data_IF_766901398865
#
_entry.id   IF_766901398865
#
_cell.length_a   1.000
_cell.length_b   1.000
_cell.length_c   1.000
_cell.angle_alpha   90.00
_cell.angle_beta   90.00
_cell.angle_gamma   90.00
#
_symmetry.space_group_name_H-M   'P 1'
#
loop_
_entity.id
_entity.type
_entity.pdbx_description
1 polymer ?
#
# COMPACT_ATOMS: atom_id res chain seq x y z
N UNK A 1 20.39 -8.80 3.82
CA UNK A 1 19.55 -9.07 2.82
C UNK A 1 19.58 -7.75 2.48
N UNK A 2 19.11 -7.60 0.90
CA UNK A 2 18.53 -5.90 0.68
C UNK A 2 16.79 -6.14 0.44
N UNK A 3 17.00 -4.47 0.25
CA UNK A 3 15.22 -4.58 -0.41
C UNK A 3 15.12 -4.78 -1.48
N UNK A 4 13.57 -5.40 -2.06
CA UNK A 4 13.68 -6.00 -3.80
C UNK A 4 12.02 -6.02 -3.90
N UNK A 5 12.37 -5.56 -5.30
CA UNK A 5 10.81 -5.56 -5.98
C UNK A 5 11.14 -6.30 -7.28
N UNK A 6 10.34 -7.28 -7.09
CA UNK A 6 9.95 -8.40 -7.77
C UNK A 6 8.33 -8.32 -8.67
N UNK A 7 8.54 -8.07 -10.00
CA UNK A 7 7.03 -8.67 -10.63
C UNK A 7 6.70 -9.75 -11.33
N UNK A 8 5.17 -9.98 -10.54
CA UNK A 8 4.95 -11.56 -11.24
C UNK A 8 4.23 -11.57 -12.70
N UNK A 9 4.06 -12.62 -13.07
CA UNK A 9 3.42 -13.04 -14.35
C UNK A 9 2.46 -12.25 -15.01
N UNK A 10 1.40 -12.02 -13.89
CA UNK A 10 0.28 -11.02 -13.50
C UNK A 10 0.31 -9.79 -13.45
N UNK A 11 1.40 -9.08 -13.25
CA UNK A 11 1.92 -7.71 -13.90
C UNK A 11 1.80 -7.80 -11.89
N UNK A 12 1.30 -8.06 -11.11
CA UNK A 12 1.52 -7.70 -9.76
C UNK A 12 3.22 -7.19 -9.14
N UNK A 13 3.32 -6.12 -8.58
CA UNK A 13 4.45 -5.84 -7.77
C UNK A 13 4.37 -6.84 -6.04
N UNK A 14 5.65 -7.68 -5.79
CA UNK A 14 5.95 -7.44 -4.77
C UNK A 14 7.34 -6.83 -4.16
N UNK A 15 6.96 -5.97 -2.62
CA UNK A 15 8.21 -5.09 -2.39
C UNK A 15 8.68 -5.98 -0.76
N UNK A 16 9.50 -6.10 -1.21
CA UNK A 16 10.25 -7.43 -0.15
C UNK A 16 10.70 -6.17 0.96
N UNK A 17 10.68 -5.77 1.95
CA UNK A 17 11.53 -4.63 3.01
C UNK A 17 12.19 -5.77 4.23
N UNK A 18 13.84 -6.51 4.01
CA UNK A 18 14.30 -7.22 4.86
C UNK A 18 14.49 -6.81 6.18
N UNK A 19 14.19 -8.04 6.91
CA UNK A 19 14.17 -7.86 8.38
C UNK A 19 15.54 -7.20 8.81
N UNK A 20 15.62 -6.37 9.88
CA UNK A 20 16.41 -6.20 10.62
C UNK A 20 16.81 -6.44 12.35
N UNK A 21 17.14 -7.46 12.48
CA UNK A 21 17.80 -8.20 14.21
C UNK A 21 16.46 -8.77 14.75
N UNK A 22 16.63 -9.93 14.54
CA UNK A 22 14.97 -10.79 15.05
C UNK A 22 13.84 -10.53 14.81
N UNK A 23 13.79 -9.42 13.94
CA UNK A 23 11.96 -9.25 13.16
C UNK A 23 11.73 -10.33 12.14
N UNK A 24 10.58 -11.17 11.72
CA UNK A 24 10.06 -11.21 10.61
C UNK A 24 10.37 -10.46 9.30
N UNK A 25 10.52 -10.35 7.92
CA UNK A 25 10.79 -9.85 6.95
C UNK A 25 9.32 -9.46 6.58
N UNK A 26 9.02 -7.92 5.79
CA UNK A 26 7.78 -7.79 5.48
C UNK A 26 7.54 -7.46 3.88
N UNK A 27 6.46 -7.79 3.56
CA UNK A 27 6.13 -7.92 1.93
C UNK A 27 4.80 -7.03 2.01
N UNK A 28 4.96 -6.43 0.88
CA UNK A 28 3.86 -5.12 0.41
C UNK A 28 3.37 -5.83 -1.24
N UNK A 29 2.19 -6.06 -0.91
CA UNK A 29 1.74 -6.49 -2.43
C UNK A 29 1.24 -5.32 -3.05
N UNK A 30 1.41 -5.17 -4.23
CA UNK A 30 0.65 -3.98 -5.09
C UNK A 30 0.27 -4.73 -6.44
N UNK A 31 -1.60 -4.60 -6.98
CA UNK A 31 -2.73 -5.55 -7.52
C UNK A 31 -2.29 -4.43 -8.88
N UNK A 32 -1.98 -4.42 -10.24
CA UNK A 32 -2.31 -3.42 -11.11
C UNK A 32 -3.73 -3.24 -11.27
N UNK A 33 -4.43 -2.16 -11.13
CA UNK A 33 -5.96 -1.87 -11.39
C UNK A 33 -6.12 -1.66 -12.94
N UNK A 34 -7.36 -2.77 -13.78
CA UNK A 34 -7.35 -2.76 -14.54
C UNK A 34 -8.53 -1.72 -15.08
N UNK A 35 -8.24 -1.34 -16.02
CA UNK A 35 -9.37 0.09 -17.00
C UNK A 35 -9.36 1.01 -16.27
N UNK A 36 -7.65 1.38 -15.28
CA UNK A 36 -8.11 2.37 -14.82
C UNK A 36 -6.48 2.80 -14.86
N UNK A 37 -5.30 3.21 -15.69
CA UNK A 37 -3.90 3.24 -15.66
C UNK A 37 -3.27 4.28 -15.27
N UNK A 38 -4.19 5.36 -15.07
CA UNK A 38 -3.83 6.83 -14.53
C UNK A 38 -3.66 6.40 -13.30
N UNK A 39 -4.61 5.97 -12.36
CA UNK A 39 -4.63 5.84 -10.96
C UNK A 39 -4.11 4.69 -10.75
N UNK A 40 -3.11 3.58 -11.69
CA UNK A 40 -2.97 2.41 -11.09
C UNK A 40 -1.86 2.38 -10.15
N UNK A 41 -1.87 1.47 -9.23
CA UNK A 41 -0.24 2.16 -8.43
C UNK A 41 0.49 0.99 -9.01
N UNK A 42 0.41 0.07 -9.49
CA UNK A 42 1.99 -0.96 -10.22
C UNK A 42 2.26 -0.13 -11.11
N UNK A 43 1.38 0.62 -12.24
CA UNK A 43 2.25 1.39 -13.12
C UNK A 43 2.39 2.43 -13.01
N UNK A 44 2.22 3.50 -11.95
CA UNK A 44 2.36 4.80 -11.18
C UNK A 44 3.99 4.18 -10.60
N UNK A 45 4.07 3.59 -10.01
CA UNK A 45 5.42 2.72 -9.13
C UNK A 45 6.38 2.62 -10.11
N UNK A 46 5.65 1.34 -11.39
CA UNK A 46 6.37 1.42 -12.45
C UNK A 46 7.90 3.14 -13.07
N UNK A 47 6.43 3.28 -13.50
CA UNK A 47 7.19 4.51 -14.02
C UNK A 47 7.97 5.48 -13.28
N UNK A 48 7.61 5.61 -11.97
CA UNK A 48 8.42 6.18 -11.17
C UNK A 48 10.03 5.85 -10.77
N UNK A 49 10.24 4.28 -10.28
CA UNK A 49 11.39 3.70 -10.67
C UNK A 49 11.89 3.68 -12.08
N UNK A 50 11.68 3.80 -12.60
CA UNK A 50 12.34 4.31 -14.07
C UNK A 50 12.78 5.59 -14.34
N UNK A 51 11.92 6.50 -13.73
CA UNK A 51 12.04 7.80 -14.14
C UNK A 51 13.55 8.07 -12.80
N UNK A 52 13.88 7.30 -11.78
CA UNK A 52 14.37 7.92 -10.83
C UNK A 52 15.47 6.70 -10.61
N UNK A 53 16.13 5.55 -11.64
CA UNK A 53 16.64 4.76 -11.66
C UNK A 53 18.33 5.27 -11.44
N UNK A 54 18.64 6.45 -11.68
CA UNK A 54 19.64 7.40 -12.02
C UNK A 54 20.25 8.08 -10.55
N UNK A 55 18.73 7.90 -9.63
CA UNK A 55 18.80 8.22 -8.29
C UNK A 55 19.67 7.27 -7.52
N UNK A 56 18.73 6.27 -7.71
CA UNK A 56 19.44 4.71 -6.94
C UNK A 56 20.82 4.10 -7.28
N UNK A 57 21.42 5.06 -7.21
CA UNK A 57 22.98 4.45 -6.95
C UNK A 57 24.13 4.86 -5.92
N UNK A 58 25.21 3.71 -5.75
CA UNK A 58 25.81 3.55 -5.06
C UNK A 58 25.12 3.59 -3.79
N UNK A 59 25.78 4.56 -2.77
CA UNK A 59 24.65 4.32 -1.18
C UNK A 59 23.44 4.70 -1.15
N UNK A 60 22.93 4.97 -2.48
CA UNK A 60 21.40 5.03 -2.49
C UNK A 60 19.99 3.85 -2.98
N UNK A 61 20.81 2.55 -2.96
CA UNK A 61 20.63 1.65 -4.25
C UNK A 61 19.16 1.08 -3.42
N UNK A 62 19.41 1.01 -1.69
CA UNK A 62 17.93 0.43 -0.77
C UNK A 62 16.89 1.44 -1.01
N UNK A 63 17.36 2.78 -1.70
CA UNK A 63 16.09 3.98 -1.46
C UNK A 63 15.35 4.21 -2.77
N UNK A 64 14.23 4.15 -2.43
CA UNK A 64 12.66 3.82 -3.17
C UNK A 64 12.47 5.84 -3.47
N UNK A 65 11.82 6.36 -2.71
CA UNK A 65 11.70 8.11 -2.82
C UNK A 65 12.77 8.44 -2.61
N UNK A 66 12.52 9.50 -3.57
CA UNK A 66 14.17 10.93 -3.80
C UNK A 66 13.21 12.17 -3.64
N UNK A 67 13.73 12.92 -3.18
CA UNK A 67 13.66 14.66 -3.09
C UNK A 67 14.94 15.34 -3.96
N UNK A 68 14.25 15.99 -5.28
CA UNK A 68 15.64 16.44 -6.49
C UNK A 68 16.15 17.87 -5.91
N UNK A 69 15.04 18.78 -4.97
CA UNK A 69 15.80 20.25 -4.68
C UNK A 69 15.83 20.27 -3.22
N UNK A 70 17.07 20.50 -2.80
CA UNK A 70 17.96 21.64 -3.59
C UNK A 70 18.93 20.53 -3.92
N UNK A 71 19.41 19.53 -3.81
CA UNK A 71 19.92 18.17 -3.96
C UNK A 71 19.23 16.64 -4.15
N UNK A 72 19.42 16.25 -5.06
CA UNK A 72 18.90 14.91 -4.80
C UNK A 72 19.55 14.06 -3.77
N UNK A 73 18.42 13.58 -2.76
CA UNK A 73 18.52 13.10 -1.72
C UNK A 73 17.07 11.90 -1.17
N UNK A 74 17.94 10.93 -0.38
CA UNK A 74 16.66 10.08 0.18
C UNK A 74 15.52 10.76 0.34
N UNK A 75 13.99 10.66 0.40
CA UNK A 75 12.83 11.36 0.95
C UNK A 75 12.86 11.08 2.56
N UNK A 76 12.52 11.75 3.16
CA UNK A 76 12.20 11.74 4.86
C UNK A 76 10.42 11.19 5.20
N UNK A 77 10.70 10.54 6.23
CA UNK A 77 8.86 10.34 6.41
C UNK A 77 8.13 11.63 6.35
N UNK A 78 8.49 12.39 6.99
CA UNK A 78 7.84 13.78 7.12
C UNK A 78 7.08 14.23 5.61
N UNK A 79 8.12 14.18 4.64
CA UNK A 79 8.05 14.06 3.35
C UNK A 79 6.91 13.65 2.51
N UNK A 80 6.87 12.32 2.56
CA UNK A 80 5.50 11.62 1.88
C UNK A 80 4.58 11.73 2.80
N UNK A 81 4.83 12.01 3.94
CA UNK A 81 3.60 12.50 4.91
C UNK A 81 2.85 13.54 4.39
N UNK A 82 3.73 14.23 4.19
CA UNK A 82 3.14 16.10 3.60
C UNK A 82 2.60 15.57 2.23
N UNK A 83 3.12 15.17 1.20
CA UNK A 83 2.73 14.62 -0.14
C UNK A 83 1.41 14.48 0.09
N UNK A 84 1.52 13.51 0.45
CA UNK A 84 -0.14 12.73 1.09
C UNK A 84 -1.02 13.86 1.54
N UNK A 85 -0.75 14.21 2.27
CA UNK A 85 -1.37 15.45 3.12
C UNK A 85 -1.57 16.51 1.67
N UNK A 86 -0.79 16.94 1.26
CA UNK A 86 -1.26 17.70 -0.25
C UNK A 86 -2.58 17.26 -0.98
N UNK A 87 -1.99 16.31 -1.22
CA UNK A 87 -2.81 15.35 -2.37
C UNK A 87 -4.50 15.25 -2.07
N UNK A 88 -4.63 15.28 -0.28
CA UNK A 88 -5.56 14.94 0.04
C UNK A 88 -6.62 16.72 0.37
N UNK A 89 -5.43 17.27 0.48
CA UNK A 89 -6.40 18.83 0.58
C UNK A 89 -6.86 19.37 -1.07
N UNK A 90 -5.96 18.90 -2.03
CA UNK A 90 -6.47 19.40 -3.33
C UNK A 90 -7.65 18.76 -3.97
N UNK A 91 -8.20 17.68 -2.84
CA UNK A 91 -9.85 17.12 -3.36
C UNK A 91 -10.83 17.66 -2.29
N UNK A 92 -10.08 18.16 -1.24
CA UNK A 92 -11.02 18.87 -0.09
C UNK A 92 -10.65 17.99 1.05
N UNK A 93 -10.52 16.85 1.17
CA UNK A 93 -10.05 15.94 2.43
C UNK A 93 -9.26 16.87 3.43
N UNK A 94 -9.97 16.27 4.95
CA UNK A 94 -8.90 16.98 5.91
C UNK A 94 -7.91 16.21 6.71
N UNK A 95 -7.84 14.79 5.65
CA UNK A 95 -7.40 13.53 5.98
C UNK A 95 -6.10 13.76 6.00
N UNK A 96 -5.18 13.23 6.98
CA UNK A 96 -3.76 13.14 7.25
C UNK A 96 -3.07 11.55 6.63
N UNK A 97 -1.75 11.71 6.17
CA UNK A 97 -0.70 10.52 5.71
C UNK A 97 -1.41 9.26 7.07
N UNK A 98 -1.32 9.38 8.16
CA UNK A 98 -1.97 8.82 9.59
C UNK A 98 -3.63 8.08 9.54
N UNK A 99 -4.30 9.02 9.05
CA UNK A 99 -5.72 8.84 9.39
C UNK A 99 -6.62 7.79 8.13
N UNK A 100 -5.75 8.60 6.66
CA UNK A 100 -5.95 7.27 5.57
C UNK A 100 -6.05 5.88 6.01
N UNK A 101 -4.84 5.09 6.75
CA UNK A 101 -4.79 3.86 7.08
C UNK A 101 -6.46 3.65 7.97
N UNK A 102 -6.90 4.24 8.32
CA UNK A 102 -8.65 4.36 9.42
C UNK A 102 -9.15 4.33 8.28
N UNK A 103 -9.84 5.35 7.37
CA UNK A 103 -10.72 5.22 6.46
C UNK A 103 -10.40 4.41 5.25
N UNK A 104 -9.43 3.67 4.94
CA UNK A 104 -9.57 2.92 4.20
C UNK A 104 -9.45 1.37 4.40
N UNK A 105 -9.38 1.05 5.58
CA UNK A 105 -9.36 0.02 6.60
C UNK A 105 -10.83 -0.18 7.49
N UNK A 106 -11.47 1.34 7.10
CA UNK A 106 -12.94 0.68 7.79
C UNK A 106 -13.86 0.35 6.30
N UNK A 107 -13.56 1.50 5.31
CA UNK A 107 -14.25 1.15 3.89
C UNK A 107 -14.35 -0.02 3.77
N UNK A 108 -12.98 -1.08 3.61
CA UNK A 108 -12.82 -2.79 3.23
C UNK A 108 -13.70 -3.22 3.70
N UNK A 109 -13.46 -2.99 5.64
CA UNK A 109 -14.59 -3.77 6.27
C UNK A 109 -15.87 -3.78 6.38
N UNK A 110 -16.40 -2.54 6.08
CA UNK A 110 -17.84 -2.31 5.52
C UNK A 110 -18.42 -2.60 4.18
N UNK A 111 -17.36 -2.72 3.15
CA UNK A 111 -17.45 -3.47 1.99
C UNK A 111 -17.29 -5.06 1.94
N UNK A 112 -17.26 -5.64 3.07
CA UNK A 112 -17.09 -7.46 3.62
C UNK A 112 -15.86 -7.58 3.67
N UNK A 113 -15.02 -7.03 3.18
CA UNK A 113 -13.69 -7.74 3.69
C UNK A 113 -13.03 -8.27 4.70
N UNK A 114 -12.57 -9.67 4.59
CA UNK A 114 -12.30 -10.21 5.82
C UNK A 114 -11.59 -9.41 6.87
N UNK A 115 -11.85 -9.68 7.88
CA UNK A 115 -11.29 -8.86 9.15
C UNK A 115 -9.85 -9.12 9.09
N UNK A 116 -9.26 -10.37 9.03
CA UNK A 116 -8.16 -11.28 9.04
C UNK A 116 -6.83 -10.76 7.69
N UNK A 117 -7.66 -10.16 6.68
CA UNK A 117 -6.87 -10.05 5.08
C UNK A 117 -6.84 -8.56 5.87
N UNK A 118 -7.49 -7.98 6.32
CA UNK A 118 -7.37 -5.84 6.86
C UNK A 118 -6.09 -5.96 7.81
N UNK A 119 -5.95 -6.83 8.86
CA UNK A 119 -5.10 -6.86 9.67
C UNK A 119 -3.72 -7.33 9.35
N UNK A 120 -3.83 -8.25 8.25
CA UNK A 120 -2.27 -8.79 7.78
C UNK A 120 -2.37 -7.69 6.25
N UNK A 121 -2.91 -7.40 5.86
CA UNK A 121 -2.27 -5.86 5.05
C UNK A 121 -2.36 -4.75 6.06
N UNK A 122 -2.98 -4.22 7.00
CA UNK A 122 -2.66 -3.22 7.51
C UNK A 122 -1.32 -3.67 8.20
N UNK A 123 -0.75 -4.97 9.23
CA UNK A 123 0.17 -4.92 9.88
C UNK A 123 -0.16 -4.86 11.19
N UNK A 124 -1.24 -5.06 11.89
CA UNK A 124 -2.03 -5.15 13.02
C UNK A 124 -1.98 -6.49 13.56
N UNK A 125 -1.43 -7.07 14.47
CA UNK A 125 -1.48 -7.74 15.61
C UNK A 125 -2.99 -8.35 15.97
N UNK A 126 -3.10 -7.33 16.56
CA UNK A 126 -4.71 -7.60 17.13
C UNK A 126 -5.80 -6.90 16.37
N UNK A 127 -7.02 -7.89 16.12
CA UNK A 127 -8.68 -6.95 15.76
C UNK A 127 -8.80 -5.82 17.17
N UNK A 128 -8.17 -6.02 18.51
CA UNK A 128 -8.56 -4.85 19.39
C UNK A 128 -7.59 -3.39 18.91
N UNK A 129 -6.17 -3.63 18.30
CA UNK A 129 -6.01 -2.46 17.60
C UNK A 129 -6.83 -1.39 16.26
N UNK A 130 -7.48 -2.41 15.45
CA UNK A 130 -8.18 -2.23 14.68
C UNK A 130 -9.63 -1.13 15.22
N UNK A 131 -10.35 -2.25 15.91
CA UNK A 131 -11.65 -1.90 16.46
C UNK A 131 -10.99 -0.42 17.24
N UNK A 132 -10.40 -0.06 18.26
CA UNK A 132 -10.10 1.26 18.65
C UNK A 132 -9.42 1.92 18.15
N UNK A 133 -8.95 1.94 17.60
CA UNK A 133 -8.06 3.15 16.75
C UNK A 133 -8.27 3.29 15.75
N UNK A 134 -8.74 2.80 14.93
CA UNK A 134 -8.84 2.54 13.19
C UNK A 134 -10.34 2.86 12.49
N UNK A 135 -10.87 2.11 13.27
CA UNK A 135 -12.53 1.33 12.65
C UNK A 135 -13.34 2.97 13.17
N UNK A 136 -13.63 4.00 12.12
CA UNK A 136 -14.05 5.01 12.41
C UNK A 136 -15.33 5.26 11.51
N UNK A 137 -16.02 4.77 11.73
CA UNK A 137 -17.29 4.68 10.08
C UNK A 137 -17.80 6.12 10.68
N UNK A 138 -17.75 6.52 9.39
CA UNK A 138 -18.67 7.82 8.96
C UNK A 138 -19.85 8.06 8.02
N UNK A 139 -20.94 8.86 8.13
CA UNK A 139 -22.15 8.42 7.42
C UNK A 139 -21.44 8.79 5.98
N UNK A 140 -20.69 9.18 5.37
CA UNK A 140 -20.10 9.03 4.03
C UNK A 140 -19.22 7.77 3.61
N UNK A 141 -18.50 7.08 4.48
CA UNK A 141 -17.76 6.27 4.38
C UNK A 141 -18.50 4.67 4.32
N UNK A 142 -20.07 4.82 5.41
CA UNK A 142 -21.35 3.83 5.56
C UNK A 142 -21.62 4.00 4.12
N UNK A 143 -22.23 5.00 3.69
CA UNK A 143 -22.72 5.20 2.11
C UNK A 143 -21.58 5.04 1.42
N UNK A 144 -20.70 5.24 1.01
CA UNK A 144 -19.93 5.11 -0.10
C UNK A 144 -19.25 3.22 0.03
N UNK A 145 -19.14 2.60 0.68
CA UNK A 145 -19.14 1.32 1.38
C UNK A 145 -20.72 0.50 0.69
N UNK A 146 -21.52 1.20 1.40
CA UNK A 146 -23.02 0.26 0.19
C UNK A 146 -23.33 0.38 -0.94
N UNK A 147 -22.76 1.11 -1.43
CA UNK A 147 -22.58 1.45 -3.09
C UNK A 147 -22.17 -0.03 -3.86
N UNK A 148 -23.15 -0.39 -4.94
CA UNK A 148 -22.67 -1.85 -5.84
C UNK A 148 -21.97 -1.40 -6.30
N UNK A 149 -20.78 -0.38 -6.54
CA UNK A 149 -19.64 -0.26 -6.85
C UNK A 149 -18.24 -0.90 -6.28
N UNK A 150 -18.33 -1.05 -5.01
CA UNK A 150 -17.76 -1.44 -4.20
C UNK A 150 -17.80 -2.67 -2.89
N UNK A 151 -19.35 -3.04 -3.21
CA UNK A 151 -19.96 -4.39 -2.87
C UNK A 151 -19.60 -5.69 -4.24
N UNK A 152 -19.57 -5.02 -5.38
CA UNK A 152 -18.92 -5.70 -6.11
C UNK A 152 -17.63 -6.39 -6.78
N UNK A 153 -16.72 -6.25 -5.34
CA UNK A 153 -15.62 -7.61 -4.94
C UNK A 153 -16.05 -8.50 -3.67
N UNK A 154 -17.38 -9.34 -4.38
CA UNK A 154 -17.14 -10.64 -3.48
C UNK A 154 -16.25 -11.64 -4.61
N UNK A 155 -15.43 -10.49 -5.81
CA UNK A 155 -14.12 -11.14 -6.27
C UNK A 155 -13.44 -10.98 -4.72
N UNK A 156 -12.28 -12.22 -4.13
CA UNK A 156 -11.79 -11.94 -3.26
C UNK A 156 -10.73 -10.69 -3.57
N UNK A 157 -10.05 -9.81 -2.64
CA UNK A 157 -9.23 -9.02 -2.97
C UNK A 157 -7.98 -10.27 -3.67
N UNK A 158 -7.99 -9.68 -4.75
CA UNK A 158 -7.20 -10.73 -5.63
C UNK A 158 -7.55 -12.25 -5.40
N UNK A 159 -7.74 -12.75 -6.38
CA UNK A 159 -8.09 -14.36 -6.92
C UNK A 159 -6.77 -15.12 -7.00
N UNK A 160 -5.93 -14.36 -5.93
CA UNK A 160 -4.54 -14.56 -5.97
C UNK A 160 -3.74 -13.75 -4.56
N UNK A 161 -4.46 -13.76 -3.74
CA UNK A 161 -4.06 -13.75 -2.41
C UNK A 161 -3.89 -15.28 -2.24
N UNK A 162 -2.86 -15.75 -2.91
CA UNK A 162 -2.19 -16.73 -2.58
C UNK A 162 -1.72 -17.20 -1.13
N UNK A 163 -2.36 -18.12 -0.34
CA UNK A 163 -1.75 -18.39 0.95
C UNK A 163 -0.03 -18.67 1.03
N UNK A 164 0.06 -18.09 2.87
CA UNK A 164 1.30 -18.68 2.74
C UNK A 164 2.24 -19.43 1.86
N UNK A 165 1.77 -20.55 1.86
CA UNK A 165 2.29 -21.87 0.91
C UNK A 165 3.00 -21.33 -0.34
N UNK A 166 2.38 -20.44 -1.72
CA UNK A 166 2.12 -20.16 -3.00
C UNK A 166 3.34 -18.97 -2.99
N UNK A 167 3.22 -18.05 -1.20
CA UNK A 167 4.56 -17.33 -1.35
C UNK A 167 5.94 -17.64 -1.06
N UNK A 168 5.61 -18.92 -0.36
CA UNK A 168 6.81 -19.78 -0.17
C UNK A 168 7.71 -20.07 -1.29
N UNK A 169 6.61 -20.28 -1.84
CA UNK A 169 6.81 -21.64 -3.11
C UNK A 169 7.65 -20.55 -4.49
N UNK A 170 7.40 -19.71 -4.10
CA UNK A 170 7.80 -18.42 -5.50
C UNK A 170 9.50 -18.09 -5.09
N UNK A 171 9.85 -18.52 -3.86
CA UNK A 171 11.24 -18.38 -3.55
C UNK A 171 11.77 -19.41 -3.04
N UNK A 172 11.69 -20.88 -3.93
CA UNK A 172 12.60 -21.64 -3.65
C UNK A 172 13.26 -21.78 -5.58
#
# INVERSE_FOLDING_TARGET
MRSQIRKSENGSLYLLCPSNKNKTPKYIWLAPLEGEENICPVKTLELYLKLTATCAEGKFLDTMFFVFVPKIKPTSYDTIARWIKNALLSIGSTDTAHSTRGLYSTKAFLSGVKLENILKQADWSTPNTFKKYYFKPTEEIITTSTLAIFQTTNTPIVKGTFGLEEQSRLFE
#
